data_IF_255255834973
#
_entry.id   IF_255255834973
#
_cell.length_a   1.000
_cell.length_b   1.000
_cell.length_c   1.000
_cell.angle_alpha   90.00
_cell.angle_beta   90.00
_cell.angle_gamma   90.00
#
_symmetry.space_group_name_H-M   'P 1'
#
loop_
_entity.id
_entity.type
_entity.pdbx_description
1 polymer ?
#
# COMPACT_ATOMS: atom_id res chain seq x y z
N UNK A 1 6.78 -9.31 19.66
CA UNK A 1 7.53 -9.43 18.47
C UNK A 1 7.95 -7.99 18.08
N UNK A 2 9.37 -7.62 18.10
CA UNK A 2 9.51 -6.37 17.54
C UNK A 2 10.01 -6.62 15.95
N UNK A 3 9.51 -6.46 15.40
CA UNK A 3 9.49 -6.76 13.87
C UNK A 3 10.77 -5.66 13.60
N UNK A 4 12.34 -5.78 13.40
CA UNK A 4 12.50 -4.95 12.81
C UNK A 4 11.73 -3.83 11.63
N UNK A 5 12.35 -2.64 11.54
CA UNK A 5 10.95 -1.53 10.72
C UNK A 5 11.31 -2.26 9.30
N UNK A 6 12.81 -2.34 8.95
CA UNK A 6 13.02 -3.00 7.49
C UNK A 6 11.96 -3.95 7.10
N UNK A 7 12.56 -5.41 8.32
CA UNK A 7 11.46 -6.43 7.64
C UNK A 7 9.76 -6.28 7.59
N UNK A 8 9.34 -5.26 7.89
CA UNK A 8 8.10 -4.90 7.55
C UNK A 8 7.75 -4.53 6.67
N UNK A 9 8.31 -3.79 6.04
CA UNK A 9 7.82 -3.18 4.65
C UNK A 9 8.56 -4.51 3.67
N UNK A 10 9.52 -5.18 3.69
CA UNK A 10 9.54 -6.45 2.84
C UNK A 10 8.70 -7.10 2.91
N UNK A 11 7.80 -7.73 4.28
CA UNK A 11 6.87 -8.26 4.23
C UNK A 11 5.56 -7.84 4.19
N UNK A 12 5.31 -6.56 4.18
CA UNK A 12 4.04 -6.11 3.64
C UNK A 12 4.20 -6.07 1.89
N UNK A 13 5.23 -5.54 1.34
CA UNK A 13 5.53 -5.73 -0.18
C UNK A 13 5.65 -7.09 -0.70
N UNK A 14 5.79 -7.85 -0.11
CA UNK A 14 5.97 -9.59 -0.27
C UNK A 14 4.41 -10.22 -0.53
N UNK A 15 3.79 -9.94 0.71
CA UNK A 15 2.42 -10.18 0.89
C UNK A 15 1.34 -10.07 0.00
N UNK A 16 1.18 -8.62 0.11
CA UNK A 16 0.59 -7.87 -1.32
C UNK A 16 0.98 -8.77 -2.57
N UNK A 17 2.02 -8.90 -3.13
CA UNK A 17 1.99 -8.73 -4.39
C UNK A 17 1.69 -11.03 -4.56
N UNK A 18 2.02 -11.91 -3.50
CA UNK A 18 1.28 -13.32 -3.33
C UNK A 18 -0.08 -13.18 -3.46
N UNK A 19 -1.02 -11.92 -2.74
CA UNK A 19 -2.60 -11.82 -2.58
C UNK A 19 -2.82 -11.63 -4.51
N UNK A 20 -2.40 -10.31 -4.39
CA UNK A 20 -2.45 -10.17 -6.10
C UNK A 20 -2.09 -10.89 -6.70
N UNK A 21 -1.20 -11.90 -7.09
CA UNK A 21 -0.95 -12.86 -8.16
C UNK A 21 -1.72 -14.34 -7.80
N UNK A 22 -2.11 -14.87 -6.51
CA UNK A 22 -2.27 -15.95 -6.08
C UNK A 22 -3.53 -16.17 -5.41
N UNK A 23 -3.94 -15.22 -5.01
CA UNK A 23 -5.42 -15.01 -4.17
C UNK A 23 -6.20 -14.14 -4.55
N UNK A 24 -6.91 -14.14 -6.11
CA UNK A 24 -6.87 -12.94 -6.58
C UNK A 24 -8.78 -13.28 -6.25
N UNK A 25 -9.38 -14.50 -5.97
CA UNK A 25 -10.98 -14.24 -5.13
C UNK A 25 -10.70 -13.53 -3.64
N UNK A 26 -9.73 -13.76 -2.91
CA UNK A 26 -9.46 -12.79 -1.98
C UNK A 26 -9.12 -11.03 -1.74
N UNK A 27 -8.07 -10.84 -3.08
CA UNK A 27 -8.17 -9.36 -3.65
C UNK A 27 -9.45 -9.03 -4.15
N UNK A 28 -10.67 -9.72 -4.84
CA UNK A 28 -11.42 -8.82 -5.18
C UNK A 28 -12.65 -8.81 -4.42
N UNK A 29 -12.72 -9.76 -2.86
CA UNK A 29 -13.35 -9.30 -2.00
C UNK A 29 -12.78 -8.03 -1.11
N UNK A 30 -12.10 -7.80 -1.00
CA UNK A 30 -11.01 -6.60 -0.29
C UNK A 30 -11.61 -5.64 -1.33
N UNK A 31 -10.97 -5.81 -2.34
CA UNK A 31 -11.04 -4.44 -3.40
C UNK A 31 -12.82 -4.00 -3.11
N UNK A 32 -13.82 -5.29 -3.25
CA UNK A 32 -15.25 -4.55 -3.07
C UNK A 32 -15.33 -3.30 -1.84
N UNK A 33 -14.58 -4.03 -1.08
CA UNK A 33 -14.73 -3.43 0.39
C UNK A 33 -14.70 -2.47 0.88
N UNK A 34 -12.89 -1.82 -0.34
CA UNK A 34 -11.76 -0.41 -0.23
C UNK A 34 -13.36 0.35 -1.05
N UNK A 35 -13.13 1.39 0.09
CA UNK A 35 -13.38 2.68 0.17
C UNK A 35 -12.26 3.72 0.21
N UNK A 36 -12.51 4.99 -0.55
CA UNK A 36 -11.46 5.91 -0.71
C UNK A 36 -10.43 6.25 -1.57
N UNK A 37 -9.33 7.34 -2.02
CA UNK A 37 -8.81 7.60 -3.03
C UNK A 37 -7.43 7.65 -2.32
N UNK A 38 -6.22 7.58 -3.30
CA UNK A 38 -5.36 7.69 -2.69
C UNK A 38 -4.97 9.56 -2.39
N UNK A 39 -4.62 9.81 -1.20
CA UNK A 39 -4.11 11.39 -1.13
C UNK A 39 -2.86 12.12 -1.01
N UNK A 40 -2.16 11.09 -1.95
CA UNK A 40 -0.97 12.00 -2.34
C UNK A 40 0.06 11.99 -1.61
N UNK A 41 -0.19 12.11 0.10
CA UNK A 41 0.79 12.17 1.14
C UNK A 41 1.93 11.27 1.27
N UNK A 42 2.31 10.67 0.07
CA UNK A 42 3.48 9.78 0.24
C UNK A 42 3.97 8.95 0.89
N UNK A 43 2.96 8.88 2.38
CA UNK A 43 3.63 8.07 3.35
C UNK A 43 3.11 6.49 2.75
N UNK A 44 2.42 6.08 1.99
CA UNK A 44 2.29 4.72 1.72
C UNK A 44 2.73 4.41 0.81
N UNK A 45 3.85 5.19 0.28
CA UNK A 45 4.44 5.17 -1.39
C UNK A 45 5.76 4.58 -0.35
N UNK A 46 6.43 4.88 0.77
CA UNK A 46 7.93 4.63 1.46
C UNK A 46 7.59 3.04 1.84
N UNK A 47 6.23 2.30 1.82
CA UNK A 47 6.23 1.42 2.52
C UNK A 47 5.93 0.39 0.76
N UNK A 48 5.49 0.73 -0.13
CA UNK A 48 5.96 0.15 -1.22
C UNK A 48 7.52 -0.08 -2.11
N UNK A 49 7.95 1.17 -1.73
CA UNK A 49 9.26 0.97 -2.47
C UNK A 49 9.80 2.39 -1.43
N UNK A 50 10.49 1.75 -0.23
CA UNK A 50 10.95 2.90 0.64
C UNK A 50 11.77 3.92 -0.13
N UNK A 51 12.66 3.70 -1.23
CA UNK A 51 13.21 4.46 -2.33
C UNK A 51 12.85 5.23 -3.24
N UNK A 52 11.65 5.36 -3.49
CA UNK A 52 10.85 5.71 -4.45
C UNK A 52 11.65 6.96 -5.39
N UNK A 53 12.29 6.84 -6.15
CA UNK A 53 12.64 8.07 -7.03
C UNK A 53 11.79 9.18 -7.33
N UNK A 54 10.74 8.10 -7.78
CA UNK A 54 9.83 9.45 -8.02
C UNK A 54 8.39 9.66 -6.73
N UNK A 55 9.25 9.96 -6.07
CA UNK A 55 8.52 10.36 -4.34
C UNK A 55 8.98 11.83 -4.28
N UNK A 56 8.45 12.45 -4.51
CA UNK A 56 8.78 13.89 -3.97
C UNK A 56 8.00 14.88 -2.75
N UNK A 57 8.94 15.40 -1.69
CA UNK A 57 9.17 15.79 -0.63
C UNK A 57 7.68 14.12 -0.40
N UNK A 58 6.20 14.84 -0.65
CA UNK A 58 5.10 13.40 -0.29
C UNK A 58 4.62 13.14 -1.42
N UNK A 59 4.50 13.79 -2.20
CA UNK A 59 3.97 13.80 -3.54
C UNK A 59 4.62 12.58 -4.49
N UNK A 60 3.72 12.28 -5.46
CA UNK A 60 4.23 10.79 -6.41
C UNK A 60 4.09 11.82 -7.88
N UNK A 61 4.93 11.96 -8.45
CA UNK A 61 5.09 12.57 -9.47
C UNK A 61 4.85 12.15 -10.52
N UNK A 62 4.85 10.54 -10.51
CA UNK A 62 4.28 9.80 -11.83
C UNK A 62 2.52 9.08 -11.34
N UNK A 63 1.85 9.76 -10.87
CA UNK A 63 0.34 9.14 -9.79
C UNK A 63 -0.44 9.19 -10.94
N UNK A 64 -0.26 9.40 -12.56
CA UNK A 64 -1.08 9.46 -13.77
C UNK A 64 -0.39 8.07 -14.49
N UNK A 65 0.61 8.00 -14.31
CA UNK A 65 1.51 6.69 -15.08
C UNK A 65 2.01 6.02 -14.13
N UNK A 66 1.36 5.51 -12.52
CA UNK A 66 1.45 4.51 -11.38
C UNK A 66 1.56 3.54 -11.70
N UNK A 67 2.69 2.37 -11.63
CA UNK A 67 2.73 1.19 -12.01
C UNK A 67 1.99 0.70 -10.92
N UNK A 68 1.08 -1.06 -11.42
CA UNK A 68 0.02 -1.77 -11.01
C UNK A 68 0.74 -1.33 -9.24
N UNK A 69 1.62 -1.96 -8.88
CA UNK A 69 2.10 -2.73 -7.69
C UNK A 69 1.72 -0.98 -6.67
N UNK A 70 1.74 -0.28 -7.34
CA UNK A 70 1.14 1.40 -6.70
C UNK A 70 -0.35 1.16 -6.64
N UNK A 71 -0.66 0.87 -7.32
CA UNK A 71 -2.33 1.44 -7.74
C UNK A 71 -2.79 0.03 -6.88
N UNK A 72 -2.59 -1.09 -6.57
CA UNK A 72 -3.18 -1.85 -6.14
C UNK A 72 -3.20 -1.75 -4.16
N UNK A 73 -2.17 -0.67 -3.87
CA UNK A 73 -2.60 -0.75 -2.42
C UNK A 73 -3.60 0.66 -1.85
N UNK A 74 -4.13 -0.25 -0.89
CA UNK A 74 -3.93 -1.25 -0.21
C UNK A 74 -4.68 -2.65 -0.47
N UNK A 75 -3.85 -3.61 0.05
CA UNK A 75 -5.02 -4.88 -0.96
C UNK A 75 -5.91 -5.15 0.06
N UNK A 76 -5.73 -5.18 1.38
CA UNK A 76 -6.55 -5.59 2.40
C UNK A 76 -6.21 -4.69 3.92
N UNK A 77 -6.89 -4.73 4.88
CA UNK A 77 -6.66 -3.65 6.26
C UNK A 77 -5.11 -4.19 6.82
N UNK A 78 -4.53 -4.56 6.53
CA UNK A 78 -3.45 -5.32 7.21
C UNK A 78 -2.23 -4.74 6.37
N UNK A 79 -2.03 -4.33 5.24
CA UNK A 79 -1.40 -2.91 4.52
C UNK A 79 -1.94 -2.11 5.58
N UNK A 80 -2.63 -1.26 5.62
CA UNK A 80 -2.92 -0.33 6.49
C UNK A 80 -2.27 -0.43 8.10
N UNK A 81 -2.57 -1.27 8.71
CA UNK A 81 -1.52 -1.32 10.03
C UNK A 81 -0.43 -1.95 9.98
N UNK A 82 -0.19 -2.44 8.90
CA UNK A 82 1.46 -2.33 8.47
C UNK A 82 2.55 -0.92 8.51
N UNK A 83 1.85 -0.40 7.91
CA UNK A 83 1.56 0.77 7.23
C UNK A 83 2.31 2.08 8.50
N UNK A 84 1.59 2.45 9.06
CA UNK A 84 2.02 3.60 9.97
C UNK A 84 1.32 4.71 9.58
N UNK A 85 0.27 4.44 8.79
CA UNK A 85 -0.20 5.52 7.72
C UNK A 85 -1.66 5.99 8.93
N UNK A 86 -1.93 5.30 9.74
CA UNK A 86 -3.08 5.15 10.71
C UNK A 86 -3.59 6.84 11.32
N UNK A 87 -4.45 7.21 10.55
CA UNK A 87 -5.38 8.68 10.36
C UNK A 87 -4.83 9.85 9.04
N UNK A 88 -3.70 9.29 8.67
CA UNK A 88 -3.19 9.65 7.30
C UNK A 88 -3.66 9.54 6.19
N UNK A 89 -4.10 7.92 5.97
CA UNK A 89 -4.25 7.18 4.16
C UNK A 89 -6.05 7.34 4.35
N UNK A 90 -6.46 7.90 3.54
CA UNK A 90 -7.45 8.06 2.95
C UNK A 90 -8.48 6.93 2.49
N UNK A 91 -8.03 5.57 2.44
CA UNK A 91 -8.47 4.38 2.77
C UNK A 91 -9.06 3.76 3.84
N UNK A 92 -10.30 3.25 3.31
CA UNK A 92 -10.82 2.49 4.45
C UNK A 92 -11.23 1.26 3.94
N UNK A 93 -12.06 0.11 4.53
CA UNK A 93 -12.13 -0.96 4.50
C UNK A 93 -13.61 -1.34 5.41
N UNK A 94 -15.00 -1.91 4.15
CA UNK A 94 -16.15 -1.78 5.22
C UNK A 94 -16.06 -3.32 5.53
#
# INVERSE_FOLDING_TARGET
MIMNSGFRYVYAGIRRRVIFYFCKGYFNRQLARRRGACNQEGACCKLTIPWCPHLEGNACRIYSAQPLFCKIFPVDPKDLELSDVKGACAYSFE
#
